data_IF_699006296190
#
_entry.id   IF_699006296190
#
_cell.length_a   1.000
_cell.length_b   1.000
_cell.length_c   1.000
_cell.angle_alpha   90.00
_cell.angle_beta   90.00
_cell.angle_gamma   90.00
#
_symmetry.space_group_name_H-M   'P 1'
#
loop_
_entity.id
_entity.type
_entity.pdbx_description
1 polymer ?
#
# COMPACT_ATOMS: atom_id res chain seq x y z
N UNK A 1 1.13 16.61 -12.11
CA UNK A 1 1.86 15.93 -13.29
C UNK A 1 2.24 14.76 -13.04
N UNK A 2 3.44 14.26 -11.66
CA UNK A 2 3.82 13.26 -11.95
C UNK A 2 2.94 12.22 -11.71
N UNK A 3 2.23 12.22 -10.67
CA UNK A 3 0.57 11.62 -10.56
C UNK A 3 -0.07 10.85 -11.53
N UNK A 4 -0.55 11.90 -12.37
CA UNK A 4 -1.23 11.56 -13.62
C UNK A 4 -0.36 11.00 -14.97
N UNK A 5 0.93 11.31 -14.95
CA UNK A 5 1.65 10.77 -16.11
C UNK A 5 2.09 9.61 -15.78
N UNK A 6 2.07 8.62 -14.29
CA UNK A 6 2.17 7.61 -13.79
C UNK A 6 1.02 6.68 -14.02
N UNK A 7 -0.38 7.03 -13.90
CA UNK A 7 -1.19 6.23 -14.34
C UNK A 7 -1.78 6.17 -15.54
N UNK A 8 -1.06 6.82 -16.29
CA UNK A 8 -1.65 6.46 -17.59
C UNK A 8 -1.63 5.44 -18.74
N UNK A 9 -0.96 4.06 -17.52
CA UNK A 9 -0.93 2.62 -18.20
C UNK A 9 -2.41 1.78 -17.89
N UNK A 10 -2.93 2.80 -16.93
CA UNK A 10 -4.34 2.28 -16.53
C UNK A 10 -5.72 2.68 -17.39
N UNK A 11 -5.16 3.46 -19.00
CA UNK A 11 -6.17 4.19 -19.57
C UNK A 11 -7.07 5.60 -19.81
N UNK A 12 -7.64 5.89 -20.43
CA UNK A 12 -8.04 6.91 -20.64
C UNK A 12 -9.53 7.17 -19.72
N UNK A 13 -9.75 5.70 -19.51
CA UNK A 13 -11.24 5.76 -18.47
C UNK A 13 -11.05 6.03 -17.25
N UNK A 14 -9.73 5.84 -16.33
CA UNK A 14 -8.93 5.60 -15.30
C UNK A 14 -8.73 7.19 -15.09
N UNK A 15 -7.80 7.40 -16.17
CA UNK A 15 -7.11 9.36 -15.87
C UNK A 15 -8.20 10.25 -16.01
N UNK A 16 -9.04 9.68 -16.89
CA UNK A 16 -10.30 11.05 -16.85
C UNK A 16 -11.12 11.37 -15.58
N UNK A 17 -11.54 10.31 -14.71
CA UNK A 17 -12.02 10.36 -13.10
C UNK A 17 -11.02 11.06 -12.76
N UNK A 18 -9.98 10.25 -12.55
CA UNK A 18 -8.96 10.94 -11.40
C UNK A 18 -8.50 12.42 -11.67
N UNK A 19 -8.17 12.57 -12.50
CA UNK A 19 -7.99 14.03 -13.39
C UNK A 19 -8.61 15.45 -12.68
N UNK A 20 -10.03 15.04 -12.64
CA UNK A 20 -10.72 16.02 -11.79
C UNK A 20 -10.01 16.31 -10.47
N UNK A 21 -9.56 15.86 -9.39
CA UNK A 21 -8.96 16.18 -8.16
C UNK A 21 -7.83 17.34 -8.17
N UNK A 22 -7.51 17.53 -9.91
CA UNK A 22 -6.70 18.60 -9.87
C UNK A 22 -7.48 19.80 -10.01
N UNK A 23 -8.45 19.95 -10.57
CA UNK A 23 -9.77 21.20 -10.80
C UNK A 23 -10.86 21.43 -9.68
N UNK A 24 -11.49 20.22 -9.17
CA UNK A 24 -12.68 19.75 -8.45
C UNK A 24 -12.01 19.89 -6.37
N UNK A 25 -10.44 20.66 -6.35
CA UNK A 25 -10.42 20.99 -4.82
C UNK A 25 -10.46 19.55 -4.01
N UNK A 26 -10.37 18.25 -4.44
CA UNK A 26 -10.86 17.46 -3.92
C UNK A 26 -9.72 17.37 -2.66
N UNK A 27 -8.74 17.73 -2.88
CA UNK A 27 -7.70 17.99 -1.63
C UNK A 27 -6.79 19.18 -0.33
N UNK A 28 -7.42 18.71 0.46
CA UNK A 28 -6.78 19.66 1.31
C UNK A 28 -5.57 19.51 1.97
N UNK A 29 -4.48 20.17 1.10
CA UNK A 29 -2.81 19.92 0.81
C UNK A 29 -2.34 20.91 2.50
N UNK A 30 -2.97 22.17 2.56
CA UNK A 30 -2.32 22.48 3.55
C UNK A 30 -2.39 22.84 4.95
N UNK A 31 -1.57 22.71 5.51
CA UNK A 31 -0.89 22.55 6.72
C UNK A 31 -1.17 23.72 7.62
N UNK A 32 -1.88 23.32 8.65
CA UNK A 32 -2.64 24.34 9.39
C UNK A 32 -2.51 23.64 11.53
N UNK A 33 -2.92 24.72 12.34
CA UNK A 33 -2.72 24.12 13.71
C UNK A 33 -4.31 23.43 14.10
N UNK A 34 -4.06 22.53 14.17
CA UNK A 34 -5.01 21.60 14.91
C UNK A 34 -5.44 20.71 13.53
N UNK A 35 -4.55 21.06 12.45
CA UNK A 35 -5.09 19.63 11.36
C UNK A 35 -4.55 18.24 12.13
N UNK A 36 -5.15 16.98 11.96
CA UNK A 36 -4.63 15.54 11.83
C UNK A 36 -3.39 15.54 10.78
N UNK A 37 -2.53 14.85 11.18
CA UNK A 37 -1.61 14.28 11.02
C UNK A 37 -1.70 13.32 10.26
N UNK A 38 -0.57 12.84 8.92
CA UNK A 38 -0.90 11.80 7.92
C UNK A 38 -1.66 12.57 6.37
N UNK A 39 -2.44 11.43 5.88
CA UNK A 39 -3.26 11.37 5.20
C UNK A 39 -4.22 10.68 4.85
N UNK A 40 -5.24 10.58 4.42
CA UNK A 40 -6.34 9.84 4.21
C UNK A 40 -7.59 10.04 3.25
N UNK A 41 -7.98 9.46 2.19
CA UNK A 41 -8.95 9.86 1.34
C UNK A 41 -10.62 9.21 1.99
N UNK A 42 -11.78 9.99 1.58
CA UNK A 42 -13.01 9.76 1.97
C UNK A 42 -13.86 9.86 0.78
N UNK A 43 -15.12 9.19 1.17
CA UNK A 43 -15.72 8.78 0.11
C UNK A 43 -17.50 9.14 0.53
N UNK A 44 -17.80 10.13 0.49
CA UNK A 44 -19.28 9.77 -0.05
C UNK A 44 -20.01 9.26 -0.98
N UNK A 45 -21.07 8.30 -0.87
CA UNK A 45 -21.19 7.64 -1.94
C UNK A 45 -21.84 8.51 -3.23
N UNK A 46 -20.83 8.31 -4.16
CA UNK A 46 -21.48 8.95 -5.24
C UNK A 46 -21.18 10.32 -5.69
N UNK A 47 -20.32 10.55 -4.59
CA UNK A 47 -19.79 12.66 -4.70
C UNK A 47 -18.67 11.90 -5.01
N UNK A 48 -17.74 13.42 -5.29
CA UNK A 48 -16.23 13.10 -5.65
C UNK A 48 -15.34 13.27 -4.04
N UNK A 49 -14.12 12.25 -4.36
CA UNK A 49 -14.12 11.80 -2.92
C UNK A 49 -13.13 13.28 -2.04
N UNK A 50 -12.74 13.16 -1.35
CA UNK A 50 -11.68 14.40 -0.56
C UNK A 50 -10.94 13.37 0.27
N UNK A 51 -9.39 14.15 -0.14
CA UNK A 51 -8.15 13.89 0.42
C UNK A 51 -7.45 14.95 1.70
N UNK A 52 -7.61 14.41 2.80
CA UNK A 52 -6.72 14.98 3.74
C UNK A 52 -5.32 14.95 3.39
N UNK A 53 -4.23 15.72 3.48
CA UNK A 53 -2.62 15.71 3.67
C UNK A 53 -2.11 17.03 4.10
N UNK A 54 -0.83 17.09 4.70
CA UNK A 54 0.28 18.22 4.75
C UNK A 54 1.24 18.14 3.37
N UNK A 55 1.31 19.04 3.13
CA UNK A 55 2.23 19.31 2.05
C UNK A 55 3.42 19.89 1.67
N UNK A 56 4.67 19.46 2.19
CA UNK A 56 5.85 19.91 2.35
C UNK A 56 6.86 20.19 1.35
N UNK A 57 6.11 19.41 0.36
CA UNK A 57 7.64 20.11 -1.18
C UNK A 57 8.26 18.87 -1.27
N UNK A 58 8.02 17.68 -0.90
CA UNK A 58 8.95 16.51 -1.17
C UNK A 58 8.28 15.09 -1.85
N UNK A 59 9.83 14.22 -2.50
CA UNK A 59 8.88 13.74 -3.17
C UNK A 59 7.81 12.14 -2.46
N UNK A 60 7.64 12.20 -0.93
CA UNK A 60 7.27 11.69 -0.03
C UNK A 60 6.02 11.67 -0.08
N UNK A 61 5.39 13.17 -0.02
CA UNK A 61 4.16 13.93 -0.30
C UNK A 61 3.83 13.61 -1.51
N UNK A 62 4.20 13.46 -2.88
CA UNK A 62 3.90 12.94 -4.37
C UNK A 62 3.16 10.96 -3.94
N UNK A 63 3.89 10.32 -2.98
CA UNK A 63 3.28 8.65 -2.63
C UNK A 63 2.39 9.26 -1.96
N UNK A 64 2.31 10.16 -0.73
CA UNK A 64 0.60 9.98 -0.18
C UNK A 64 0.01 10.84 -1.02
N UNK A 65 0.20 11.77 -2.07
CA UNK A 65 -0.82 12.43 -2.96
C UNK A 65 -1.41 10.79 -4.13
N UNK A 66 -0.84 10.16 -4.21
CA UNK A 66 -1.06 8.90 -5.05
C UNK A 66 -1.51 7.98 -4.64
N UNK A 67 -1.20 7.90 -3.03
CA UNK A 67 -1.67 6.85 -2.29
C UNK A 67 -3.08 7.13 -2.42
N UNK A 68 -3.70 8.17 -2.23
CA UNK A 68 -4.53 8.70 -1.64
C UNK A 68 -5.99 9.02 -2.78
N UNK A 69 -5.01 9.25 -3.80
CA UNK A 69 -4.94 9.20 -5.47
C UNK A 69 -6.15 7.62 -5.64
N UNK A 70 -5.27 6.82 -5.45
CA UNK A 70 -5.53 5.52 -5.65
C UNK A 70 -6.71 5.23 -4.75
N UNK A 71 -7.13 5.84 -3.52
CA UNK A 71 -7.95 5.44 -3.32
C UNK A 71 -9.32 5.63 -3.14
N UNK A 72 -8.96 7.00 -3.86
CA UNK A 72 -10.30 8.16 -4.55
C UNK A 72 -10.98 7.48 -6.00
N UNK A 73 -9.46 6.79 -6.53
CA UNK A 73 -10.12 6.17 -7.82
C UNK A 73 -10.51 5.05 -7.47
N UNK A 74 -10.61 4.50 -6.40
CA UNK A 74 -11.36 2.82 -6.00
C UNK A 74 -12.63 3.63 -5.47
N UNK A 75 -12.85 4.74 -5.06
CA UNK A 75 -13.78 5.00 -4.41
C UNK A 75 -15.34 5.30 -5.61
N UNK A 76 -14.50 5.97 -6.81
CA UNK A 76 -15.12 6.37 -7.95
C UNK A 76 -15.94 4.99 -9.06
N UNK A 77 -14.87 4.55 -8.77
CA UNK A 77 -15.19 3.49 -10.16
C UNK A 77 -16.01 2.26 -8.91
N UNK A 78 -16.21 2.20 -7.75
CA UNK A 78 -16.99 1.21 -7.01
C UNK A 78 -18.79 2.12 -7.06
N UNK A 79 -17.92 3.33 -6.35
CA UNK A 79 -19.77 3.92 -6.24
C UNK A 79 -20.49 4.39 -7.75
N UNK A 80 -19.72 4.12 -9.17
CA UNK A 80 -20.41 3.99 -10.23
C UNK A 80 -20.92 2.90 -10.85
N UNK A 81 -20.48 2.13 -10.35
CA UNK A 81 -20.77 0.57 -10.84
C UNK A 81 -21.97 -0.34 -9.67
N UNK A 82 -21.92 -0.17 -8.76
CA UNK A 82 -22.28 -0.86 -7.55
C UNK A 82 -23.31 0.04 -6.99
N UNK A 83 -24.30 -0.90 -6.32
CA UNK A 83 -25.19 0.33 -5.63
C UNK A 83 -24.44 0.30 -4.04
N UNK A 84 -24.97 1.21 -3.41
CA UNK A 84 -24.24 1.93 -1.81
C UNK A 84 -24.24 0.69 -0.96
N UNK A 85 -25.16 -0.53 -0.81
CA UNK A 85 -24.59 -2.04 -0.23
C UNK A 85 -23.46 -2.46 -0.50
N UNK A 86 -22.90 -2.48 -1.43
CA UNK A 86 -22.29 -3.20 -2.24
C UNK A 86 -20.47 -2.52 -2.69
N UNK A 87 -20.65 -0.71 -2.66
CA UNK A 87 -19.66 -0.25 -3.15
C UNK A 87 -18.18 -0.24 -2.29
N UNK A 88 -18.23 -0.30 -1.08
CA UNK A 88 -16.93 -0.69 -0.61
C UNK A 88 -16.61 -1.88 -0.57
N UNK A 89 -15.23 -1.93 -0.55
CA UNK A 89 -14.53 -3.43 -1.21
C UNK A 89 -13.67 -3.85 -0.04
N UNK A 90 -13.69 -5.20 -0.12
CA UNK A 90 -13.28 -5.75 1.42
C UNK A 90 -12.16 -5.61 1.90
N UNK A 91 -12.35 -4.82 3.61
CA UNK A 91 -11.22 -4.35 4.05
C UNK A 91 -9.89 -5.55 3.79
N UNK A 92 -10.08 -6.66 3.32
CA UNK A 92 -8.72 -7.74 3.46
C UNK A 92 -8.16 -6.79 1.99
N UNK A 93 -8.19 -6.55 1.46
CA UNK A 93 -7.84 -5.55 0.06
C UNK A 93 -7.87 -4.26 -0.01
N UNK A 94 -7.85 -3.35 0.76
CA UNK A 94 -8.63 -1.74 0.15
C UNK A 94 -7.23 -1.37 0.63
N UNK A 95 -6.00 -1.81 0.67
CA UNK A 95 -4.73 -0.77 0.10
C UNK A 95 -4.20 -1.20 -1.13
N UNK A 96 -4.89 -2.15 -1.71
CA UNK A 96 -4.56 -2.40 -2.75
C UNK A 96 -4.39 -1.16 -3.97
N UNK A 97 -5.82 -0.66 -3.76
CA UNK A 97 -5.46 -0.14 -5.15
C UNK A 97 -4.67 1.94 -4.75
N UNK A 98 -4.30 2.47 -3.43
CA UNK A 98 -3.51 2.83 -3.66
C UNK A 98 -2.19 2.59 -3.26
N UNK A 99 -1.45 1.32 -3.16
CA UNK A 99 -0.59 1.01 -3.03
C UNK A 99 -0.07 0.52 -4.54
N UNK A 100 -0.80 0.25 -5.47
CA UNK A 100 -0.85 0.07 -7.15
C UNK A 100 -0.40 1.19 -7.98
N UNK A 101 -1.30 2.13 -7.29
CA UNK A 101 -0.52 3.97 -7.97
C UNK A 101 0.65 3.91 -7.53
N UNK A 102 1.11 3.80 -6.09
CA UNK A 102 2.52 3.68 -5.83
C UNK A 102 3.68 3.08 -6.74
N UNK A 103 3.22 1.89 -7.13
CA UNK A 103 3.82 1.35 -7.93
C UNK A 103 3.80 1.76 -8.92
N UNK A 104 3.41 1.92 -10.00
CA UNK A 104 2.91 3.06 -11.00
C UNK A 104 3.82 4.28 -10.93
N UNK A 105 3.79 5.31 -9.77
CA UNK A 105 5.02 5.88 -9.71
C UNK A 105 6.00 5.57 -9.43
N UNK A 106 6.82 4.40 -9.18
CA UNK A 106 7.92 4.37 -8.81
C UNK A 106 8.32 3.76 -10.07
N UNK A 107 7.66 2.91 -11.24
CA UNK A 107 8.20 2.86 -12.27
C UNK A 107 8.13 3.53 -13.62
N UNK A 108 7.38 4.57 -13.05
CA UNK A 108 7.34 6.01 -14.13
C UNK A 108 8.38 7.01 -13.57
N UNK A 109 8.73 6.86 -12.43
CA UNK A 109 9.95 7.76 -12.08
C UNK A 109 11.55 7.03 -12.30
N UNK A 110 11.23 5.27 -12.98
CA UNK A 110 12.67 4.93 -13.10
C UNK A 110 12.66 4.75 -14.58
N UNK A 111 11.52 4.98 -15.17
CA UNK A 111 11.74 5.09 -16.94
C UNK A 111 12.00 6.54 -17.33
N UNK A 112 11.68 7.62 -16.78
CA UNK A 112 11.90 8.84 -16.96
C UNK A 112 13.37 9.33 -16.97
N UNK A 113 14.24 8.46 -16.86
CA UNK A 113 16.05 9.13 -17.18
C UNK A 113 17.12 7.53 -17.14
N UNK A 114 17.74 7.74 -18.19
CA UNK A 114 18.97 6.74 -18.24
C UNK A 114 19.77 6.53 -17.25
N UNK A 115 20.08 7.71 -16.45
CA UNK A 115 20.97 8.12 -15.41
C UNK A 115 20.74 6.78 -14.26
N UNK A 116 21.64 5.96 -13.95
CA UNK A 116 21.97 5.23 -13.05
C UNK A 116 21.52 5.55 -11.49
N UNK A 117 21.46 6.88 -11.39
CA UNK A 117 21.58 7.07 -10.13
C UNK A 117 20.03 7.91 -9.37
N UNK A 118 19.33 7.84 -10.55
CA UNK A 118 18.07 8.48 -11.22
C UNK A 118 16.86 7.11 -10.43
N UNK A 119 17.13 6.17 -11.75
CA UNK A 119 16.99 4.73 -11.46
C UNK A 119 17.15 3.80 -10.27
N UNK A 120 18.04 4.14 -9.58
CA UNK A 120 18.59 3.68 -8.11
C UNK A 120 17.20 4.68 -7.03
N UNK A 121 17.53 6.16 -7.25
CA UNK A 121 16.64 6.72 -6.33
C UNK A 121 15.47 6.18 -6.79
N UNK A 122 14.69 5.74 -7.81
CA UNK A 122 12.76 5.59 -8.05
C UNK A 122 12.69 4.28 -7.45
N UNK A 123 13.78 3.11 -6.94
CA UNK A 123 13.45 1.82 -6.58
C UNK A 123 14.03 1.88 -5.33
N UNK A 124 14.88 2.91 -4.72
CA UNK A 124 14.91 3.13 -3.31
C UNK A 124 13.79 3.64 -2.72
N UNK A 125 13.00 4.31 -3.36
CA UNK A 125 11.66 4.78 -2.61
C UNK A 125 10.23 3.87 -2.86
N UNK A 126 10.89 3.16 -4.39
CA UNK A 126 9.37 1.92 -3.91
C UNK A 126 9.91 0.62 -2.24
N UNK A 127 10.91 0.90 -2.74
CA UNK A 127 11.19 0.02 -1.20
C UNK A 127 10.79 0.74 0.07
N UNK A 128 11.27 1.84 0.03
CA UNK A 128 11.17 2.92 0.97
C UNK A 128 10.11 3.42 1.95
N UNK A 129 8.90 4.06 0.84
CA UNK A 129 8.20 4.80 0.76
C UNK A 129 6.77 4.12 0.30
N UNK A 130 6.50 2.48 -0.33
CA UNK A 130 5.95 1.65 -0.29
C UNK A 130 5.82 0.47 0.81
N UNK A 131 6.77 -0.48 0.36
CA UNK A 131 6.70 -1.71 1.01
C UNK A 131 7.39 -1.75 2.32
N UNK A 132 8.30 -0.64 2.83
CA UNK A 132 8.88 -1.08 4.17
C UNK A 132 7.82 -0.83 5.23
N UNK A 133 7.23 0.02 5.22
CA UNK A 133 6.49 0.67 6.47
C UNK A 133 4.75 -0.16 6.37
N UNK A 134 4.35 0.25 4.58
CA UNK A 134 3.18 -0.67 4.15
C UNK A 134 2.79 -1.90 4.09
N UNK A 135 4.31 -2.72 4.07
CA UNK A 135 3.87 -4.31 3.69
C UNK A 135 5.07 -4.99 4.80
N UNK A 136 6.22 -4.72 5.17
CA UNK A 136 6.91 -4.93 6.52
C UNK A 136 6.85 -4.88 7.76
N UNK A 137 6.74 -3.20 8.06
CA UNK A 137 6.33 -2.73 9.69
C UNK A 137 4.43 -3.92 9.70
N UNK A 138 4.28 -3.43 9.02
CA UNK A 138 2.17 -3.77 9.40
C UNK A 138 2.04 -4.96 9.58
N UNK A 139 3.26 -5.92 8.87
CA UNK A 139 3.17 -7.61 9.10
C UNK A 139 3.59 -7.27 10.44
N UNK A 140 4.71 -6.79 10.89
CA UNK A 140 5.24 -7.67 12.17
C UNK A 140 4.08 -6.67 13.07
N UNK A 141 3.30 -5.70 12.28
CA UNK A 141 2.52 -5.30 13.52
C UNK A 141 1.61 -5.97 13.80
N UNK A 142 0.76 -6.81 12.55
CA UNK A 142 -0.57 -8.06 12.24
C UNK A 142 0.07 -9.72 13.00
N UNK A 143 1.84 -9.38 13.31
CA UNK A 143 2.03 -10.67 13.85
C UNK A 143 2.32 -10.97 15.23
N UNK A 144 2.32 -9.31 15.81
CA UNK A 144 2.34 -9.18 17.13
C UNK A 144 0.83 -8.88 17.78
N UNK A 145 0.27 -8.58 16.82
CA UNK A 145 -1.52 -8.56 17.31
C UNK A 145 -2.35 -9.94 17.60
N UNK A 146 -1.70 -10.55 16.42
CA UNK A 146 -2.21 -12.45 16.11
C UNK A 146 -1.59 -12.82 17.55
N UNK A 147 -0.19 -12.32 18.13
CA UNK A 147 0.79 -13.62 19.73
C UNK A 147 -0.22 -12.31 20.66
N UNK A 148 -0.67 -11.28 20.68
CA UNK A 148 -2.00 -10.71 21.60
C UNK A 148 -3.09 -11.37 21.81
N UNK A 149 -3.78 -11.55 20.58
CA UNK A 149 -5.17 -12.17 20.30
C UNK A 149 -5.12 -13.54 21.33
N UNK A 150 -3.94 -14.15 20.38
CA UNK A 150 -3.93 -15.75 20.91
C UNK A 150 -4.05 -16.27 22.61
N UNK A 151 -3.37 -14.80 23.01
CA UNK A 151 -2.97 -15.19 24.77
C UNK A 151 -4.05 -14.39 25.07
N UNK A 152 -5.23 -13.69 24.58
CA UNK A 152 -6.11 -13.44 25.26
C UNK A 152 -7.07 -14.57 25.27
N UNK A 153 -7.08 -15.37 23.92
CA UNK A 153 -7.97 -16.48 23.58
C UNK A 153 -7.26 -18.14 24.50
N UNK A 154 -6.18 -17.81 25.09
CA UNK A 154 -5.44 -18.94 25.81
C UNK A 154 -6.32 -18.23 27.44
N UNK A 155 -7.00 -17.65 27.46
CA UNK A 155 -7.38 -16.99 29.03
C UNK A 155 -6.41 -16.09 29.90
N UNK A 156 -5.49 -15.97 29.66
CA UNK A 156 -4.59 -15.31 29.85
C UNK A 156 -4.55 -13.64 29.81
N UNK A 157 -3.31 -12.79 30.73
CA UNK A 157 -3.49 -11.54 30.79
C UNK A 157 -2.68 -10.74 30.61
N UNK A 158 -2.38 -9.59 29.90
CA UNK A 158 -0.57 -8.87 29.44
C UNK A 158 -0.82 -7.62 30.15
N UNK A 159 0.86 -6.84 31.05
CA UNK A 159 0.75 -6.26 30.93
C UNK A 159 1.94 -5.45 30.05
N UNK A 160 2.60 -4.01 30.33
CA UNK A 160 3.77 -3.54 29.35
C UNK A 160 4.79 -4.57 28.96
N UNK A 161 4.92 -5.64 29.98
CA UNK A 161 5.96 -5.98 30.39
C UNK A 161 6.22 -7.03 28.94
N UNK A 162 5.36 -8.03 29.35
CA UNK A 162 4.50 -8.97 28.10
C UNK A 162 4.41 -8.23 26.71
N UNK A 163 3.75 -7.52 26.56
CA UNK A 163 3.66 -6.50 25.63
C UNK A 163 5.04 -6.13 24.73
N UNK A 164 6.03 -5.78 25.80
CA UNK A 164 7.47 -5.43 25.35
C UNK A 164 8.21 -7.15 24.31
N UNK A 165 8.01 -8.18 25.40
CA UNK A 165 8.20 -8.94 24.77
C UNK A 165 7.67 -9.99 23.94
N UNK A 166 7.06 -9.70 23.81
CA UNK A 166 5.97 -10.33 22.44
C UNK A 166 6.36 -9.33 21.04
N UNK A 167 6.80 -8.12 21.56
CA UNK A 167 7.46 -6.84 20.03
C UNK A 167 8.64 -7.31 19.90
N UNK A 168 9.74 -7.22 20.85
CA UNK A 168 10.77 -7.68 21.14
C UNK A 168 10.83 -9.19 20.02
N UNK A 169 10.06 -10.48 20.53
CA UNK A 169 10.20 -11.84 19.40
C UNK A 169 9.89 -11.83 18.62
N UNK A 170 8.86 -10.82 17.96
CA UNK A 170 8.15 -10.63 16.69
C UNK A 170 9.41 -9.60 16.20
N UNK A 171 10.20 -9.08 16.29
CA UNK A 171 11.62 -8.83 15.68
C UNK A 171 12.23 -9.12 15.59
N UNK A 172 12.96 -9.99 16.58
CA UNK A 172 14.10 -11.07 16.38
C UNK A 172 13.58 -12.11 15.71
N UNK A 173 12.18 -12.92 15.03
CA UNK A 173 11.74 -13.65 14.41
C UNK A 173 12.39 -13.09 13.37
N UNK A 174 11.70 -12.09 12.77
CA UNK A 174 11.70 -11.49 11.46
C UNK A 174 13.40 -11.57 10.65
N UNK A 175 13.67 -10.38 11.78
CA UNK A 175 15.07 -9.88 10.98
C UNK A 175 15.96 -11.01 11.52
N UNK A 176 16.39 -11.53 12.62
CA UNK A 176 17.34 -12.64 12.64
C UNK A 176 18.48 -12.00 13.58
N UNK A 177 19.37 -12.28 12.29
CA UNK A 177 20.79 -11.33 12.65
C UNK A 177 21.03 -10.16 11.77
N UNK A 178 20.73 -9.87 11.25
CA UNK A 178 20.84 -8.79 10.05
C UNK A 178 20.75 -7.25 10.53
N UNK A 179 19.96 -7.08 12.14
CA UNK A 179 20.43 -5.71 13.04
C UNK A 179 20.42 -6.02 14.27
N UNK A 180 20.58 -5.31 14.96
CA UNK A 180 20.55 -5.42 16.57
C UNK A 180 19.10 -5.18 17.06
N UNK A 181 18.22 -5.86 18.09
CA UNK A 181 17.08 -5.44 18.28
C UNK A 181 17.35 -5.24 19.86
N UNK A 182 17.54 -3.88 20.05
CA UNK A 182 17.53 -2.95 21.49
C UNK A 182 16.30 -3.10 22.22
N UNK A 183 16.33 -3.01 23.38
CA UNK A 183 15.17 -2.72 24.45
C UNK A 183 13.83 -1.64 24.13
N UNK A 184 14.69 -1.26 23.33
CA UNK A 184 14.01 0.55 22.81
C UNK A 184 13.14 -0.11 21.35
N UNK A 185 13.36 -0.77 20.63
CA UNK A 185 12.69 -1.58 19.44
C UNK A 185 12.04 -2.27 20.34
N UNK A 186 11.73 -2.60 21.18
CA UNK A 186 10.22 -3.28 21.74
C UNK A 186 9.05 -2.88 22.06
N UNK A 187 9.71 -1.45 22.26
CA UNK A 187 8.38 -0.24 22.70
C UNK A 187 7.55 0.26 21.67
N UNK A 188 8.20 0.11 19.92
CA UNK A 188 7.48 0.43 19.51
C UNK A 188 6.03 0.12 19.30
N UNK A 189 5.75 -0.63 19.60
CA UNK A 189 4.02 -1.11 19.73
C UNK A 189 3.08 0.26 19.88
N UNK A 190 3.76 0.86 21.07
CA UNK A 190 2.93 1.89 21.97
C UNK A 190 2.82 2.90 20.76
N UNK A 191 3.24 2.94 19.66
CA UNK A 191 2.83 4.41 18.68
C UNK A 191 2.05 4.07 17.60
N UNK A 192 1.18 3.03 17.58
CA UNK A 192 0.54 2.30 16.34
C UNK A 192 -0.82 2.61 16.94
N UNK A 193 -1.62 3.60 15.57
CA UNK A 193 -2.73 3.77 16.17
C UNK A 193 -4.11 2.72 15.60
N UNK A 194 -3.20 1.61 14.70
CA UNK A 194 -3.85 0.34 13.76
C UNK A 194 -4.49 -0.79 14.83
N UNK A 195 -3.63 -0.38 15.78
CA UNK A 195 -3.85 -1.53 17.17
C UNK A 195 -5.44 -1.48 17.42
N UNK A 196 -5.72 -0.46 17.46
CA UNK A 196 -7.24 0.11 18.08
C UNK A 196 -8.48 0.00 16.89
N UNK A 197 -8.22 -0.50 15.76
CA UNK A 197 -8.35 -0.37 14.46
C UNK A 197 -8.58 -2.17 13.85
N UNK A 198 -8.63 -3.13 15.27
CA UNK A 198 -8.96 -4.58 15.15
C UNK A 198 -7.70 -5.43 13.88
N UNK A 199 -8.29 -5.50 13.17
CA UNK A 199 -7.06 -6.49 12.09
C UNK A 199 -6.04 -5.54 11.09
N UNK A 200 -6.29 -4.56 11.08
CA UNK A 200 -6.51 -3.33 9.83
C UNK A 200 -4.54 -3.54 9.47
N UNK A 201 -3.88 -3.82 10.86
CA UNK A 201 -2.11 -3.80 10.11
C UNK A 201 -2.47 -4.70 8.80
N UNK A 202 -2.75 -6.11 9.00
CA UNK A 202 -2.83 -7.47 8.52
C UNK A 202 -3.53 -6.79 6.91
N UNK A 203 -4.37 -5.93 6.86
CA UNK A 203 -4.97 -5.60 5.38
C UNK A 203 -3.79 -4.72 4.74
N UNK A 204 -2.90 -4.13 4.71
CA UNK A 204 -1.62 -3.69 4.40
C UNK A 204 -1.15 -4.77 3.42
N UNK A 205 -0.55 -5.84 4.57
CA UNK A 205 0.32 -6.76 3.63
C UNK A 205 -0.21 -7.36 2.80
N UNK A 206 -1.66 -7.94 2.95
CA UNK A 206 -2.93 -8.85 2.26
C UNK A 206 -3.04 -7.72 0.83
N UNK A 207 -3.21 -6.55 1.43
CA UNK A 207 -3.64 -5.37 -0.24
C UNK A 207 -2.34 -5.26 -1.16
N UNK A 208 -0.73 -5.31 -0.81
CA UNK A 208 0.45 -4.76 -1.37
C UNK A 208 0.54 -6.44 -1.86
N UNK A 209 0.02 -7.42 -1.41
CA UNK A 209 0.29 -8.62 -2.55
C UNK A 209 -0.83 -8.29 -3.24
N UNK A 210 -1.81 -7.94 -3.09
CA UNK A 210 -3.11 -8.06 -4.52
C UNK A 210 -2.56 -7.23 -5.30
N UNK A 211 -1.63 -5.69 -4.77
CA UNK A 211 -1.98 -4.39 -5.60
C UNK A 211 -0.12 -5.25 -6.52
N UNK A 212 0.61 -5.73 -6.19
CA UNK A 212 2.01 -6.26 -6.40
C UNK A 212 1.50 -7.17 -7.63
N UNK A 213 0.45 -8.62 -7.02
CA UNK A 213 0.21 -8.47 -8.22
C UNK A 213 -0.60 -8.27 -9.58
N UNK A 214 -1.79 -7.06 -9.01
CA UNK A 214 -2.19 -6.59 -10.02
C UNK A 214 -1.06 -5.52 -11.24
N UNK A 215 -0.10 -5.18 -10.42
CA UNK A 215 0.68 -4.25 -11.07
C UNK A 215 1.75 -5.58 -12.03
N UNK A 216 2.16 -6.48 -11.56
CA UNK A 216 2.40 -7.52 -12.83
C UNK A 216 1.54 -7.97 -13.89
N UNK A 217 -0.04 -8.19 -13.41
CA UNK A 217 -0.83 -8.62 -14.27
C UNK A 217 -0.72 -7.19 -15.43
N UNK A 218 -0.94 -6.16 -14.83
CA UNK A 218 -0.65 -5.14 -16.11
C UNK A 218 0.23 -4.97 -17.25
N UNK A 219 1.41 -5.14 -16.51
CA UNK A 219 2.63 -5.65 -17.19
C UNK A 219 2.68 -6.38 -18.06
N UNK A 220 1.70 -7.90 -17.75
CA UNK A 220 2.10 -9.32 -18.20
C UNK A 220 1.09 -9.83 -19.35
N UNK A 221 -0.45 -8.39 -19.27
CA UNK A 221 -1.31 -9.22 -19.77
C UNK A 221 -1.86 -8.30 -20.64
N UNK A 222 -2.67 -8.08 -21.57
CA UNK A 222 -2.91 -7.72 -22.69
C UNK A 222 -4.27 -6.64 -22.18
N UNK A 223 -4.95 -7.22 -21.44
CA UNK A 223 -5.99 -6.94 -20.66
C UNK A 223 -5.52 -6.17 -19.71
N UNK A 224 -4.32 -6.60 -18.69
CA UNK A 224 -4.52 -5.81 -17.30
C UNK A 224 -5.00 -4.93 -16.74
N UNK A 225 -4.82 -3.56 -17.58
CA UNK A 225 -5.49 -2.19 -17.23
C UNK A 225 -6.59 -2.35 -16.87
N UNK A 226 -7.94 -2.77 -18.31
CA UNK A 226 -9.13 -3.72 -17.99
C UNK A 226 -9.48 -4.49 -16.58
N UNK A 227 -8.75 -5.78 -16.83
CA UNK A 227 -9.30 -6.50 -15.41
C UNK A 227 -8.49 -5.69 -14.03
N UNK A 228 -7.59 -4.77 -14.08
CA UNK A 228 -7.39 -3.69 -12.79
C UNK A 228 -9.19 -2.79 -12.55
N UNK A 229 -9.24 -1.90 -13.86
CA UNK A 229 -10.27 -1.76 -13.57
C UNK A 229 -11.56 -2.05 -13.38
N UNK A 230 -12.08 -3.30 -13.94
CA UNK A 230 -12.82 -4.15 -13.29
C UNK A 230 -12.93 -4.99 -11.83
N UNK A 231 -11.88 -5.18 -11.08
CA UNK A 231 -11.32 -5.14 -9.71
C UNK A 231 -11.97 -4.15 -8.88
N UNK A 232 -11.53 -2.80 -9.46
CA UNK A 232 -12.06 -1.39 -8.85
C UNK A 232 -13.58 -1.36 -8.73
N UNK A 233 -14.04 -1.41 -10.01
CA UNK A 233 -15.93 -1.49 -10.37
C UNK A 233 -16.07 -2.62 -9.48
N UNK A 234 -15.58 -3.60 -9.14
CA UNK A 234 -16.66 -4.83 -8.34
C UNK A 234 -16.73 -4.55 -7.08
N UNK A 235 -16.11 -3.27 -6.29
CA UNK A 235 -16.72 -2.69 -5.30
C UNK A 235 -16.84 -3.95 -4.23
N UNK A 236 -17.57 -4.01 -3.51
CA UNK A 236 -18.02 -5.15 -2.34
C UNK A 236 -18.62 -6.20 -2.83
N UNK A 237 -18.94 -6.22 -4.68
CA UNK A 237 -20.09 -7.39 -4.88
C UNK A 237 -19.56 -8.53 -4.74
N UNK A 238 -17.73 -9.02 -4.96
CA UNK A 238 -17.51 -9.99 -4.87
C UNK A 238 -16.61 -10.47 -3.43
N UNK A 239 -16.48 -11.76 -3.88
CA UNK A 239 -15.31 -12.75 -2.07
C UNK A 239 -13.88 -11.71 -2.69
N UNK A 240 -12.91 -12.00 -1.65
CA UNK A 240 -11.82 -11.16 -1.85
C UNK A 240 -11.42 -12.06 -2.88
N UNK A 241 -11.06 -13.36 -2.64
CA UNK A 241 -10.74 -14.36 -3.75
C UNK A 241 -11.48 -14.21 -5.39
N UNK A 242 -12.77 -14.09 -5.02
CA UNK A 242 -13.04 -14.03 -6.50
C UNK A 242 -12.56 -12.35 -7.22
N UNK A 243 -12.54 -11.49 -6.30
CA UNK A 243 -12.00 -10.12 -7.26
C UNK A 243 -10.62 -10.73 -7.19
N UNK A 244 -9.53 -10.89 -6.33
CA UNK A 244 -8.45 -11.45 -6.69
C UNK A 244 -8.16 -12.37 -7.84
N UNK A 245 -8.74 -13.25 -8.82
CA UNK A 245 -9.16 -14.19 -9.56
C UNK A 245 -9.31 -13.02 -10.82
N UNK A 246 -9.82 -11.85 -10.72
CA UNK A 246 -9.94 -11.16 -12.02
C UNK A 246 -8.58 -10.63 -12.21
N UNK A 247 -7.16 -10.25 -11.56
CA UNK A 247 -5.90 -10.02 -12.01
C UNK A 247 -5.65 -11.54 -12.01
N UNK A 248 -6.04 -12.67 -11.72
CA UNK A 248 -5.26 -13.88 -11.92
C UNK A 248 -4.37 -14.14 -10.63
N UNK A 249 -4.82 -13.78 -9.15
CA UNK A 249 -4.11 -13.63 -8.14
C UNK A 249 -4.85 -15.04 -7.41
N UNK A 250 -4.48 -15.99 -7.43
CA UNK A 250 -4.90 -17.07 -6.78
C UNK A 250 -4.41 -16.93 -4.69
N UNK A 251 -5.55 -16.12 -4.26
CA UNK A 251 -4.66 -16.09 -2.96
C UNK A 251 -5.23 -17.29 -1.97
N UNK A 252 -6.03 -18.40 -2.43
CA UNK A 252 -6.23 -19.22 -1.62
C UNK A 252 -4.65 -20.25 -2.10
N UNK A 253 -3.79 -19.76 -2.17
CA UNK A 253 -2.42 -20.48 -2.70
C UNK A 253 -1.55 -19.33 -1.78
N UNK A 254 0.12 -19.76 -1.62
CA UNK A 254 0.88 -19.02 -1.42
C UNK A 254 1.18 -18.18 -2.52
N UNK A 255 1.34 -18.75 -4.08
CA UNK A 255 2.00 -18.06 -5.22
C UNK A 255 1.79 -16.44 -5.26
N UNK A 256 1.00 -15.71 -4.70
CA UNK A 256 1.00 -14.24 -4.89
C UNK A 256 1.68 -13.58 -4.31
N UNK A 257 1.94 -14.29 -2.60
CA UNK A 257 2.94 -14.01 -1.31
C UNK A 257 4.45 -14.36 -2.30
N UNK A 258 4.39 -15.37 -2.76
CA UNK A 258 5.99 -15.29 -3.40
C UNK A 258 6.52 -14.66 -4.24
N UNK A 259 5.25 -14.42 -5.40
CA UNK A 259 5.73 -13.44 -6.27
C UNK A 259 6.09 -12.04 -5.71
N UNK A 260 5.17 -11.81 -4.82
CA UNK A 260 5.41 -10.23 -4.34
C UNK A 260 6.76 -10.36 -3.45
N UNK A 261 7.25 -11.61 -3.22
CA UNK A 261 8.61 -11.85 -2.54
C UNK A 261 9.70 -11.14 -3.05
N UNK A 262 9.13 -12.06 -4.21
CA UNK A 262 10.31 -12.03 -5.53
C UNK A 262 10.42 -10.90 -6.33
N UNK A 263 9.20 -10.55 -6.24
CA UNK A 263 9.44 -8.55 -6.84
C UNK A 263 10.17 -8.08 -5.79
N UNK A 264 10.67 -8.00 -4.88
CA UNK A 264 10.91 -7.05 -4.22
C UNK A 264 12.66 -7.55 -4.07
N UNK A 265 13.14 -9.05 -3.97
CA UNK A 265 14.71 -9.48 -4.58
C UNK A 265 15.20 -8.93 -5.75
N UNK A 266 14.08 -9.04 -6.50
CA UNK A 266 14.57 -8.69 -8.19
C UNK A 266 14.51 -6.58 -8.06
N UNK A 267 14.15 -6.17 -7.14
CA UNK A 267 14.39 -4.73 -7.10
C UNK A 267 15.50 -4.74 -6.34
N UNK A 268 15.83 -5.18 -5.40
CA UNK A 268 17.20 -5.19 -4.52
C UNK A 268 18.17 -5.62 -5.31
N UNK A 269 17.98 -6.77 -5.95
CA UNK A 269 19.23 -6.77 -7.38
C UNK A 269 19.70 -5.82 -8.23
N UNK A 270 18.44 -4.70 -8.83
CA UNK A 270 18.51 -4.02 -9.42
C UNK A 270 19.38 -2.42 -9.08
N UNK A 271 18.62 -2.14 -7.66
CA UNK A 271 19.27 -1.08 -6.68
C UNK A 271 20.85 -1.97 -6.37
N UNK A 272 21.32 -2.96 -6.33
CA UNK A 272 22.51 -3.58 -6.35
C UNK A 272 23.53 -3.21 -7.68
N UNK A 273 22.79 -4.07 -8.61
CA UNK A 273 23.64 -3.73 -9.72
C UNK A 273 23.90 -2.12 -10.20
N UNK A 274 22.79 -1.07 -9.98
CA UNK A 274 22.90 0.45 -10.37
C UNK A 274 23.76 1.17 -9.53
N UNK A 275 24.41 0.69 -8.64
CA UNK A 275 25.12 1.05 -6.96
C UNK A 275 27.03 0.58 -7.69
N UNK A 276 26.95 -0.63 -8.23
CA UNK A 276 28.22 -1.16 -8.77
C UNK A 276 28.31 -0.14 -10.19
N UNK A 277 27.18 0.22 -11.11
CA UNK A 277 27.78 0.97 -12.20
C UNK A 277 27.93 2.75 -11.55
N UNK A 278 27.33 2.51 -10.35
CA UNK A 278 27.86 4.19 -9.49
C UNK A 278 29.26 4.12 -9.14
N UNK A 279 29.79 3.08 -9.17
CA UNK A 279 31.20 2.67 -7.81
C UNK A 279 31.01 2.81 -6.73
N UNK A 280 30.23 2.80 -5.86
CA UNK A 280 29.37 2.42 -4.78
C UNK A 280 28.88 1.00 -4.39
#
# INVERSE_FOLDING_TARGET
DLVMKSVEPLGQEYCQEVARYQEERWVDFAANSGKDSGGYAADPYRVHPYVLMSWTGRLSDVYTLIHEIGHSGQFIFSDNHQSYFNAHMSTYYVEAPSTFNELLLSDYLEHQSDDPRQKRFALAHRLTDTYFHNFITHLLEAAFQRKVYTLIEEGETFGASKLNSIMKEVLTDFWGDAIEIDDDAALTWMRQAHYYMGLYSYTYSAGLVISTAGYLHLKNSENGAEDWLNLLKSGGSKTPLESAMIIGADISTDKPLRDTIQFLSDTVDQIIAYSAQLGE
#
